data_IF_109616107824
#
_entry.id   IF_109616107824
#
_cell.length_a   1.000
_cell.length_b   1.000
_cell.length_c   1.000
_cell.angle_alpha   90.00
_cell.angle_beta   90.00
_cell.angle_gamma   90.00
#
_symmetry.space_group_name_H-M   'P 1'
#
loop_
_entity.id
_entity.type
_entity.pdbx_description
1 polymer ?
#
# COMPACT_ATOMS: atom_id res chain seq x y z
N UNK A 1 -20.39 10.17 16.46
CA UNK A 1 -19.58 10.31 15.96
C UNK A 1 -17.70 9.43 16.43
N UNK A 2 -17.45 9.11 14.86
CA UNK A 2 -15.97 9.00 15.35
C UNK A 2 -15.58 9.70 14.83
N UNK A 3 -14.52 11.07 14.85
CA UNK A 3 -14.02 11.87 14.59
C UNK A 3 -12.55 11.46 13.93
N UNK A 4 -11.71 11.34 12.88
CA UNK A 4 -10.05 10.95 12.47
C UNK A 4 -9.18 12.01 13.23
N UNK A 5 -9.23 12.96 13.50
CA UNK A 5 -8.38 13.78 14.73
C UNK A 5 -9.35 14.67 15.34
N UNK A 6 -9.04 15.05 16.86
CA UNK A 6 -9.74 15.80 17.63
C UNK A 6 -8.72 17.32 18.38
N UNK A 7 -9.39 18.18 18.48
CA UNK A 7 -8.91 19.59 18.66
C UNK A 7 -9.70 19.77 19.88
N UNK A 8 -8.66 20.26 21.02
CA UNK A 8 -8.82 20.38 22.55
C UNK A 8 -7.87 21.41 22.72
N UNK A 9 -8.94 22.77 23.58
CA UNK A 9 -8.04 24.22 23.62
C UNK A 9 -7.97 23.21 25.32
N UNK A 10 -6.47 23.59 26.01
CA UNK A 10 -6.04 23.35 27.00
C UNK A 10 -6.25 24.46 28.18
N UNK A 11 -7.23 25.60 27.89
CA UNK A 11 -7.48 26.40 28.36
C UNK A 11 -9.25 26.28 28.72
N UNK A 12 -9.89 25.21 27.85
CA UNK A 12 -11.40 24.62 27.93
C UNK A 12 -11.71 24.50 29.76
N UNK A 13 -12.44 25.53 29.86
CA UNK A 13 -13.00 25.42 31.59
C UNK A 13 -14.44 24.91 31.48
N UNK A 14 -14.81 24.34 32.37
CA UNK A 14 -16.51 23.46 32.26
C UNK A 14 -16.45 22.43 33.58
N UNK A 15 -17.08 21.58 33.31
CA UNK A 15 -17.16 20.20 33.64
C UNK A 15 -16.32 19.33 33.11
N UNK A 16 -15.73 19.55 32.46
CA UNK A 16 -14.00 19.06 31.76
C UNK A 16 -13.05 19.80 31.82
N UNK A 17 -12.02 20.23 32.20
CA UNK A 17 -10.86 20.71 31.34
C UNK A 17 -10.28 20.24 30.25
N UNK A 18 -9.79 21.28 29.68
CA UNK A 18 -8.98 20.68 28.31
C UNK A 18 -8.21 19.62 28.48
N UNK A 19 -6.71 19.63 29.72
CA UNK A 19 -6.07 18.36 29.94
C UNK A 19 -6.20 17.13 30.48
N UNK A 20 -7.92 17.19 31.02
CA UNK A 20 -8.81 16.32 31.84
C UNK A 20 -9.06 15.07 30.64
N UNK A 21 -9.72 16.29 29.34
CA UNK A 21 -10.50 15.84 28.45
C UNK A 21 -9.35 14.73 27.34
N UNK A 22 -8.12 15.63 27.42
CA UNK A 22 -6.74 14.57 26.86
C UNK A 22 -6.52 13.13 26.76
N UNK A 23 -6.21 13.49 28.40
CA UNK A 23 -6.33 11.78 29.47
C UNK A 23 -7.37 11.11 29.35
N UNK A 24 -8.99 11.53 29.47
CA UNK A 24 -10.23 10.84 29.04
C UNK A 24 -9.57 10.22 27.64
N UNK A 25 -9.63 10.99 26.55
CA UNK A 25 -9.25 10.47 25.55
C UNK A 25 -8.19 9.68 24.93
N UNK A 26 -7.20 9.51 25.45
CA UNK A 26 -6.18 8.79 25.98
C UNK A 26 -6.19 7.53 26.46
N UNK A 27 -6.97 7.47 27.67
CA UNK A 27 -7.82 6.10 28.17
C UNK A 27 -8.30 5.26 27.52
N UNK A 28 -9.32 6.38 26.70
CA UNK A 28 -10.45 5.37 26.24
C UNK A 28 -9.52 4.53 25.05
N UNK A 29 -10.68 3.47 24.30
CA UNK A 29 -10.56 2.46 23.65
C UNK A 29 -10.31 3.02 22.06
N UNK A 30 -10.30 4.55 21.93
CA UNK A 30 -10.77 5.57 20.74
C UNK A 30 -9.25 6.29 20.18
N UNK A 31 -8.30 5.54 19.76
CA UNK A 31 -7.23 5.42 19.41
C UNK A 31 -7.65 6.69 17.93
N UNK A 32 -7.65 8.05 18.43
CA UNK A 32 -7.86 9.31 17.66
C UNK A 32 -6.64 10.41 18.07
N UNK A 33 -6.05 11.05 17.32
CA UNK A 33 -4.66 12.04 17.23
C UNK A 33 -5.42 13.28 18.29
N UNK A 34 -5.36 13.43 19.55
CA UNK A 34 -5.34 15.10 19.46
C UNK A 34 -4.30 16.10 19.41
N UNK A 35 -4.78 17.06 18.90
CA UNK A 35 -3.98 18.59 18.82
C UNK A 35 -4.19 19.55 19.48
N UNK A 36 -3.41 19.95 20.73
CA UNK A 36 -3.91 20.80 21.95
C UNK A 36 -3.86 22.23 21.23
N UNK A 37 -4.91 23.24 21.39
CA UNK A 37 -4.27 24.44 21.40
C UNK A 37 -3.65 25.07 22.82
N UNK A 38 -3.20 25.89 22.47
CA UNK A 38 -2.21 26.68 23.69
C UNK A 38 -2.00 28.12 23.52
N UNK A 39 -1.40 28.65 24.21
CA UNK A 39 -1.13 30.09 24.60
C UNK A 39 0.36 30.28 25.09
N UNK A 40 0.96 31.53 24.42
CA UNK A 40 2.16 31.97 25.11
C UNK A 40 2.45 31.63 26.57
N UNK A 41 1.13 32.39 27.25
CA UNK A 41 1.44 31.93 28.83
C UNK A 41 1.14 30.99 29.74
N UNK A 42 0.80 30.13 28.84
CA UNK A 42 0.60 28.51 29.52
C UNK A 42 1.15 27.60 28.20
N UNK A 43 2.22 27.43 27.68
CA UNK A 43 2.65 26.40 26.68
C UNK A 43 2.52 25.10 27.43
N UNK A 44 2.30 24.12 26.21
CA UNK A 44 1.98 22.61 26.54
C UNK A 44 3.10 22.20 25.55
N UNK A 45 3.77 21.39 26.00
CA UNK A 45 4.58 20.37 24.87
C UNK A 45 3.69 19.48 24.41
N UNK A 46 4.38 18.73 22.98
CA UNK A 46 3.87 17.27 22.37
C UNK A 46 4.20 15.97 23.50
N UNK A 47 3.64 15.34 23.79
CA UNK A 47 4.01 14.66 24.98
C UNK A 47 2.59 13.10 24.37
N UNK A 48 3.30 12.46 23.67
CA UNK A 48 2.35 11.14 23.00
C UNK A 48 1.80 10.47 24.46
N UNK A 49 3.09 10.14 25.87
CA UNK A 49 2.99 9.38 26.40
C UNK A 49 1.28 9.93 27.31
N UNK A 50 0.96 10.61 27.19
CA UNK A 50 -0.24 11.65 27.59
C UNK A 50 -1.59 11.93 27.12
N UNK A 51 -0.77 11.75 25.96
CA UNK A 51 -1.71 11.38 24.50
C UNK A 51 -2.07 13.10 23.82
N UNK A 52 -0.42 13.60 23.44
CA UNK A 52 -0.91 15.02 23.29
C UNK A 52 -0.01 14.58 21.89
N UNK A 53 -0.64 14.57 20.64
CA UNK A 53 -0.04 14.49 19.57
C UNK A 53 1.03 15.33 18.85
N UNK A 54 -0.02 16.53 18.95
CA UNK A 54 0.72 17.88 18.56
C UNK A 54 0.14 18.92 19.16
N UNK A 55 0.88 20.18 19.09
CA UNK A 55 0.66 21.56 19.97
C UNK A 55 0.27 22.67 18.78
N UNK A 56 -0.58 23.39 18.73
CA UNK A 56 -1.23 24.72 18.17
C UNK A 56 -1.16 25.84 18.79
N UNK A 57 -0.28 26.57 18.71
CA UNK A 57 0.42 28.03 19.40
C UNK A 57 -1.05 29.10 19.60
N UNK A 58 -1.64 29.56 19.55
CA UNK A 58 -2.64 30.47 19.23
C UNK A 58 -2.08 32.12 19.82
N UNK A 59 -2.00 33.08 19.10
CA UNK A 59 -2.79 32.66 17.52
C UNK A 59 -2.31 32.40 16.59
N UNK A 60 -2.75 31.48 16.00
CA UNK A 60 -2.21 31.08 14.46
C UNK A 60 -3.20 31.33 13.10
N UNK A 61 -2.38 30.93 11.95
CA UNK A 61 -3.14 31.23 10.80
C UNK A 61 -4.19 29.85 10.16
N UNK A 62 -4.96 30.23 9.08
CA UNK A 62 -5.49 28.83 8.38
C UNK A 62 -4.48 27.45 7.86
N UNK A 63 -2.81 28.38 7.41
CA UNK A 63 -2.37 27.29 6.92
C UNK A 63 -1.63 26.22 7.99
N UNK A 64 -1.25 27.38 9.25
CA UNK A 64 -0.78 26.82 10.42
C UNK A 64 -1.64 25.27 10.80
N UNK A 65 -2.97 25.85 11.46
CA UNK A 65 -3.90 24.74 11.65
C UNK A 65 -4.12 23.62 10.06
N UNK A 66 -4.12 23.84 9.33
CA UNK A 66 -4.16 22.94 8.28
C UNK A 66 -2.98 22.26 7.87
N UNK A 67 -1.61 22.59 7.88
CA UNK A 67 -0.58 21.95 8.05
C UNK A 67 -0.61 20.44 9.64
N UNK A 68 -0.70 21.56 10.34
CA UNK A 68 -0.64 20.88 11.90
C UNK A 68 -1.91 19.87 12.02
N UNK A 69 -3.07 19.92 11.46
CA UNK A 69 -4.13 18.64 10.79
C UNK A 69 -3.70 17.58 10.23
N UNK A 70 -3.26 18.25 8.89
CA UNK A 70 -2.65 17.15 7.85
C UNK A 70 -1.30 16.54 8.51
N UNK A 71 -0.48 16.80 9.23
CA UNK A 71 0.55 16.55 9.79
C UNK A 71 0.85 15.44 11.00
N UNK A 72 -1.05 15.54 11.66
CA UNK A 72 -1.38 14.76 12.81
C UNK A 72 -2.06 13.45 12.39
N UNK A 73 -2.63 14.07 11.63
CA UNK A 73 -3.55 12.63 10.35
C UNK A 73 -2.64 11.78 9.63
N UNK A 74 -1.73 12.26 8.81
CA UNK A 74 -0.30 11.19 8.71
C UNK A 74 0.44 10.61 9.90
N UNK A 75 0.39 11.28 10.90
CA UNK A 75 1.31 10.40 11.96
C UNK A 75 0.31 9.14 12.41
N UNK A 76 -0.98 9.51 13.06
CA UNK A 76 -2.01 8.99 13.28
C UNK A 76 -1.97 7.50 11.87
N UNK A 77 -1.98 7.58 10.87
CA UNK A 77 -2.06 6.80 9.77
C UNK A 77 -0.78 5.57 9.57
N UNK A 78 0.21 6.45 10.37
CA UNK A 78 1.65 5.53 10.40
C UNK A 78 1.64 4.61 11.64
N UNK A 79 1.50 5.48 12.69
CA UNK A 79 0.81 4.62 13.98
C UNK A 79 -0.18 3.58 13.97
N UNK A 80 -1.46 3.55 13.30
CA UNK A 80 -2.09 3.05 12.94
C UNK A 80 -1.53 1.89 12.00
N UNK A 81 -0.52 2.53 11.69
CA UNK A 81 0.47 1.04 10.35
C UNK A 81 1.21 0.11 11.63
N UNK A 82 1.48 0.41 12.46
CA UNK A 82 2.14 -0.39 13.56
C UNK A 82 2.03 -1.64 14.16
N UNK A 83 0.19 -1.82 13.76
CA UNK A 83 -0.59 -3.22 13.81
C UNK A 83 -0.53 -3.74 12.87
N UNK A 84 -1.13 -2.78 11.77
CA UNK A 84 -1.43 -2.43 10.13
C UNK A 84 -1.13 -3.59 9.48
N UNK A 85 -1.65 -4.20 8.91
CA UNK A 85 -0.98 -5.48 7.55
C UNK A 85 -0.23 -4.21 6.72
N UNK A 86 1.01 -4.86 5.97
CA UNK A 86 1.87 -4.25 5.40
C UNK A 86 1.35 -4.05 4.22
N UNK A 87 1.77 -3.07 3.41
CA UNK A 87 1.09 -2.86 1.79
C UNK A 87 2.15 -2.60 0.88
N UNK A 88 1.73 -3.48 -0.46
CA UNK A 88 3.19 -3.59 -0.91
C UNK A 88 2.20 -3.34 -2.62
N UNK A 89 1.93 -1.73 -3.20
CA UNK A 89 1.66 -1.67 -4.51
C UNK A 89 2.78 -2.24 -5.64
N UNK A 90 2.58 -3.07 -6.69
CA UNK A 90 3.57 -3.33 -7.80
C UNK A 90 2.94 -2.66 -8.43
N UNK A 91 4.10 -2.28 -8.99
CA UNK A 91 3.70 -0.78 -10.46
C UNK A 91 5.25 -1.03 -11.46
N UNK A 92 4.30 -0.34 -12.59
CA UNK A 92 5.67 -0.12 -13.62
C UNK A 92 5.11 1.07 -14.06
N UNK A 93 5.81 2.18 -14.62
CA UNK A 93 5.67 3.20 -15.63
C UNK A 93 5.48 2.73 -17.18
N UNK A 94 5.07 1.49 -17.47
CA UNK A 94 5.12 0.58 -18.60
C UNK A 94 4.51 -0.56 -18.67
N UNK A 95 3.33 -0.13 -19.56
CA UNK A 95 2.46 -1.85 -19.32
C UNK A 95 3.00 -2.95 -20.38
N UNK A 96 2.72 -4.36 -19.91
CA UNK A 96 3.21 -5.19 -20.62
C UNK A 96 4.82 -5.49 -19.72
N UNK A 97 5.00 -4.90 -18.85
CA UNK A 97 6.06 -5.79 -17.91
C UNK A 97 6.22 -7.06 -17.28
N UNK A 98 4.97 -7.29 -16.60
CA UNK A 98 4.37 -8.61 -15.54
C UNK A 98 4.03 -7.94 -14.60
N UNK A 99 3.47 -7.01 -14.31
CA UNK A 99 3.01 -6.03 -13.07
C UNK A 99 1.82 -7.68 -12.75
N UNK A 100 0.60 -7.42 -13.20
CA UNK A 100 -0.57 -8.52 -12.70
C UNK A 100 0.07 -9.63 -12.11
N UNK A 101 1.05 -10.07 -13.12
CA UNK A 101 1.80 -11.66 -12.96
C UNK A 101 2.15 -11.19 -11.60
N UNK A 102 3.49 -10.75 -11.87
CA UNK A 102 4.30 -10.59 -10.52
C UNK A 102 2.87 -10.08 -9.21
N UNK A 103 2.22 -9.49 -8.96
CA UNK A 103 1.11 -9.29 -8.21
C UNK A 103 0.70 -10.23 -7.93
N UNK A 104 -0.32 -11.08 -8.65
CA UNK A 104 -0.57 -12.11 -7.82
C UNK A 104 0.28 -13.74 -7.50
N UNK A 105 1.66 -13.36 -8.36
CA UNK A 105 2.22 -14.67 -8.15
C UNK A 105 3.09 -14.35 -6.49
N UNK A 106 2.94 -13.22 -5.90
CA UNK A 106 3.50 -12.47 -4.55
C UNK A 106 2.81 -12.13 -4.24
N UNK A 107 1.70 -11.94 -4.24
CA UNK A 107 0.39 -12.30 -2.99
C UNK A 107 -0.01 -13.98 -2.58
N UNK A 108 0.29 -14.74 -3.80
CA UNK A 108 0.53 -16.33 -3.48
C UNK A 108 2.00 -17.07 -2.08
N UNK A 109 2.89 -15.97 -2.99
CA UNK A 109 3.97 -16.53 -2.06
C UNK A 109 3.77 -16.11 -0.65
N UNK A 110 3.60 -15.15 -0.30
CA UNK A 110 3.15 -14.09 1.06
C UNK A 110 2.45 -15.15 2.06
N UNK A 111 1.02 -15.03 1.37
CA UNK A 111 0.01 -16.31 1.62
C UNK A 111 0.98 -18.09 2.30
N UNK A 112 1.28 -18.49 1.37
CA UNK A 112 2.57 -19.66 1.37
C UNK A 112 3.57 -19.36 2.68
N UNK A 113 4.20 -18.36 2.72
CA UNK A 113 5.24 -18.03 3.87
C UNK A 113 4.42 -17.58 5.15
N UNK A 114 2.59 -18.48 5.17
CA UNK A 114 2.20 -17.78 6.99
C UNK A 114 1.65 -16.38 6.95
N UNK A 115 1.64 -15.54 6.05
CA UNK A 115 1.53 -14.25 5.50
C UNK A 115 -0.22 -13.94 5.26
N UNK A 116 -0.99 -14.12 5.94
CA UNK A 116 -2.37 -13.69 5.23
C UNK A 116 -2.70 -12.72 4.73
N UNK A 117 -2.87 -12.49 3.56
CA UNK A 117 -2.79 -11.66 1.98
C UNK A 117 -4.48 -11.42 1.46
N UNK A 118 -4.41 -10.51 1.12
CA UNK A 118 -5.07 -9.70 0.15
C UNK A 118 -4.74 -9.11 -0.84
N UNK A 119 -5.18 -9.27 -2.14
CA UNK A 119 -4.59 -9.09 -3.47
C UNK A 119 -6.09 -7.88 -4.04
N UNK A 120 -5.23 -6.52 -4.81
CA UNK A 120 -6.35 -5.43 -4.88
C UNK A 120 -6.31 -5.75 -6.73
N UNK A 121 -7.19 -5.89 -7.17
CA UNK A 121 -6.53 -4.96 -8.50
C UNK A 121 -6.92 -3.80 -8.62
N UNK A 122 -6.36 -3.14 -8.98
CA UNK A 122 -6.09 -1.23 -9.24
C UNK A 122 -5.97 -1.05 -10.14
N UNK A 123 -6.37 -2.32 -11.58
CA UNK A 123 -6.69 -1.58 -13.10
C UNK A 123 -8.22 -1.56 -13.03
N UNK A 124 -8.51 -0.51 -12.82
CA UNK A 124 -9.93 -0.46 -12.20
C UNK A 124 -10.82 -0.50 -13.68
N UNK A 125 -10.05 0.15 -14.95
CA UNK A 125 -10.76 0.38 -16.16
C UNK A 125 -11.10 -1.25 -16.86
N UNK A 126 -9.84 -2.14 -16.96
CA UNK A 126 -9.56 -2.98 -17.42
C UNK A 126 -9.64 -4.41 -16.46
N UNK A 127 -9.26 -4.90 -15.69
CA UNK A 127 -9.75 -6.28 -14.35
C UNK A 127 -9.23 -6.72 -14.95
N UNK A 128 -7.92 -6.66 -15.29
CA UNK A 128 -7.44 -7.83 -15.76
C UNK A 128 -7.19 -9.12 -15.12
N UNK A 129 -6.81 -9.23 -13.59
CA UNK A 129 -7.58 -10.29 -12.58
C UNK A 129 -8.46 -10.68 -12.84
N UNK A 130 -9.66 -10.77 -13.61
CA UNK A 130 -10.84 -11.08 -13.60
C UNK A 130 -10.38 -12.19 -14.94
N UNK A 131 -9.84 -12.05 -15.97
CA UNK A 131 -9.56 -12.67 -17.03
C UNK A 131 -8.85 -13.74 -16.69
N UNK A 132 -7.36 -13.32 -16.04
CA UNK A 132 -6.46 -14.19 -15.43
C UNK A 132 -7.07 -15.57 -15.18
N UNK A 133 -8.03 -15.02 -14.21
CA UNK A 133 -8.91 -16.12 -12.53
C UNK A 133 -9.91 -16.54 -13.24
N UNK A 134 -10.33 -16.44 -14.35
CA UNK A 134 -11.60 -16.99 -15.19
C UNK A 134 -12.90 -16.62 -13.90
N UNK A 135 -13.17 -15.87 -13.45
CA UNK A 135 -13.14 -15.10 -12.62
C UNK A 135 -15.17 -14.70 -13.41
N UNK A 136 -16.40 -15.50 -12.54
CA UNK A 136 -17.49 -15.37 -12.87
C UNK A 136 -18.39 -14.05 -12.76
N UNK A 137 -18.65 -13.54 -13.56
CA UNK A 137 -19.61 -12.69 -14.26
C UNK A 137 -20.07 -11.85 -12.96
N UNK A 138 -20.98 -12.51 -12.25
CA UNK A 138 -21.36 -11.93 -11.19
C UNK A 138 -20.91 -11.92 -9.87
N UNK A 139 -19.46 -12.40 -9.82
CA UNK A 139 -18.32 -12.05 -8.92
C UNK A 139 -18.38 -10.70 -8.43
N UNK A 140 -18.54 -10.49 -6.87
CA UNK A 140 -18.32 -9.16 -6.39
C UNK A 140 -17.34 -8.56 -6.73
N UNK A 141 -17.26 -7.51 -6.41
CA UNK A 141 -16.32 -5.83 -7.13
C UNK A 141 -16.00 -4.87 -5.79
N UNK A 142 -14.97 -4.16 -5.71
CA UNK A 142 -14.86 -3.06 -4.92
C UNK A 142 -15.98 -1.97 -5.08
N UNK A 143 -16.63 -1.77 -5.83
CA UNK A 143 -17.97 -1.32 -5.68
C UNK A 143 -19.02 -1.98 -4.85
N UNK A 144 -19.11 -3.36 -4.71
CA UNK A 144 -19.63 -3.57 -3.83
C UNK A 144 -19.72 -3.74 -2.41
N UNK A 145 -18.38 -2.64 -1.90
CA UNK A 145 -18.11 -2.71 -0.83
C UNK A 145 -18.96 -1.03 0.33
N UNK A 146 -19.30 -1.37 0.96
CA UNK A 146 -20.45 -0.31 1.55
C UNK A 146 -19.60 0.73 2.34
N UNK A 147 -18.86 1.65 1.26
CA UNK A 147 -18.17 2.74 2.02
C UNK A 147 -18.61 3.55 3.04
N UNK A 148 -19.80 3.59 3.51
CA UNK A 148 -20.40 4.18 4.81
C UNK A 148 -20.81 3.43 5.85
N UNK A 149 -20.64 2.13 6.27
CA UNK A 149 -20.62 1.38 7.19
C UNK A 149 -20.27 -0.22 7.20
N UNK A 150 -18.67 0.09 6.45
CA UNK A 150 -18.00 -1.39 6.70
C UNK A 150 -18.01 -1.95 8.01
N UNK A 151 -18.11 -3.37 8.09
CA UNK A 151 -17.69 -4.07 9.04
C UNK A 151 -16.98 -4.88 8.90
N UNK A 152 -15.98 -5.55 9.43
CA UNK A 152 -14.92 -6.22 9.00
C UNK A 152 -15.55 -7.82 8.39
N UNK A 153 -17.00 -8.01 8.87
CA UNK A 153 -17.63 -9.29 7.89
C UNK A 153 -18.34 -9.21 6.84
N UNK A 154 -18.46 -7.90 6.35
CA UNK A 154 -19.07 -7.65 4.93
C UNK A 154 -17.62 -7.72 4.22
N UNK A 155 -16.55 -7.96 4.59
CA UNK A 155 -15.55 -8.48 3.56
C UNK A 155 -15.31 -9.65 2.73
N UNK A 156 -16.30 -10.83 3.89
CA UNK A 156 -16.54 -12.25 2.59
C UNK A 156 -17.33 -12.07 2.06
N UNK A 157 -18.26 -11.26 1.46
CA UNK A 157 -19.00 -10.98 0.64
C UNK A 157 -18.62 -10.14 -0.28
N UNK A 158 -17.43 -9.53 -0.24
CA UNK A 158 -17.19 -8.96 -1.63
C UNK A 158 -15.59 -9.05 -2.42
N UNK A 159 -15.06 -10.13 -1.35
CA UNK A 159 -14.14 -10.54 -2.41
C UNK A 159 -13.87 -11.77 -2.96
N UNK A 160 -12.80 -12.01 -3.80
CA UNK A 160 -12.70 -13.51 -4.57
C UNK A 160 -12.58 -14.08 -3.56
N UNK A 161 -12.71 -15.57 -3.29
CA UNK A 161 -11.56 -16.71 -2.83
C UNK A 161 -11.22 -16.78 -3.88
N UNK A 162 -9.67 -16.99 -4.10
CA UNK A 162 -9.44 -17.71 -5.51
C UNK A 162 -8.70 -19.14 -4.48
N UNK A 163 -8.90 -20.13 -5.10
CA UNK A 163 -8.32 -21.46 -4.70
C UNK A 163 -7.04 -21.68 -4.64
N UNK A 164 -6.38 -20.81 -4.88
CA UNK A 164 -4.62 -20.49 -4.46
C UNK A 164 -4.59 -19.95 -2.71
N UNK A 165 -5.58 -20.12 -1.84
CA UNK A 165 -5.80 -19.39 -0.72
C UNK A 165 -6.00 -17.64 -0.36
N UNK A 166 -5.79 -17.14 -1.47
CA UNK A 166 -5.76 -15.82 -1.23
C UNK A 166 -6.97 -15.11 -1.30
N UNK A 167 -7.29 -13.68 -0.76
CA UNK A 167 -8.80 -13.25 -1.11
C UNK A 167 -8.50 -11.88 -2.25
N UNK A 168 -9.37 -11.71 -3.00
CA UNK A 168 -9.04 -11.01 -4.10
C UNK A 168 -10.13 -9.90 -4.21
N UNK A 169 -9.76 -8.35 -4.02
CA UNK A 169 -10.28 -7.62 -3.88
C UNK A 169 -10.83 -6.88 -5.79
N UNK A 170 -11.19 -7.29 -6.51
CA UNK A 170 -11.81 -7.24 -7.75
C UNK A 170 -11.83 -6.12 -8.86
N UNK A 171 -11.15 -5.65 -9.65
CA UNK A 171 -11.69 -4.20 -10.56
C UNK A 171 -13.48 -4.70 -10.34
N UNK A 172 -14.03 -3.19 -11.10
CA UNK A 172 -15.32 -3.20 -11.32
C UNK A 172 -15.27 -4.29 -12.80
N UNK A 173 -16.28 -4.81 -13.23
CA UNK A 173 -16.90 -5.48 -14.21
C UNK A 173 -16.90 -4.89 -15.60
N UNK A 174 -17.26 -3.45 -15.26
CA UNK A 174 -17.65 -2.82 -16.20
C UNK A 174 -16.49 -1.38 -16.59
N UNK A 175 -16.06 -0.74 -17.44
CA UNK A 175 -15.15 0.36 -17.58
C UNK A 175 -15.74 1.60 -16.97
N UNK A 176 -17.37 1.97 -17.68
CA UNK A 176 -17.75 2.54 -16.99
C UNK A 176 -17.81 3.22 -15.67
N UNK A 177 -17.72 1.94 -15.08
CA UNK A 177 -18.12 2.07 -13.37
C UNK A 177 -16.63 2.24 -12.76
N UNK A 178 -15.54 2.16 -13.66
CA UNK A 178 -14.24 2.54 -12.49
C UNK A 178 -14.32 4.04 -12.46
N UNK A 179 -14.94 5.09 -12.80
CA UNK A 179 -15.02 6.25 -12.43
C UNK A 179 -16.23 6.58 -11.07
N UNK A 180 -16.68 5.90 -10.87
CA UNK A 180 -17.38 6.07 -9.71
C UNK A 180 -16.67 6.26 -8.61
N UNK A 181 -15.30 5.55 -8.28
CA UNK A 181 -14.15 5.10 -7.44
C UNK A 181 -13.62 6.13 -7.20
N UNK A 182 -13.36 6.74 -5.89
CA UNK A 182 -12.89 7.83 -5.47
C UNK A 182 -11.74 7.31 -4.57
N UNK A 183 -10.74 8.59 -4.80
CA UNK A 183 -10.02 8.21 -3.68
C UNK A 183 -9.90 8.10 -1.93
N UNK A 184 -10.60 8.81 -1.59
CA UNK A 184 -11.24 8.47 -0.60
C UNK A 184 -12.15 6.57 -0.59
N UNK A 185 -13.18 6.20 -1.17
CA UNK A 185 -13.10 4.96 -1.25
C UNK A 185 -11.87 4.04 -1.52
N UNK A 186 -11.14 4.45 -2.13
CA UNK A 186 -9.54 3.91 -2.06
C UNK A 186 -8.92 3.67 -0.49
N UNK A 187 -8.28 5.12 0.25
CA UNK A 187 -7.96 4.91 1.37
C UNK A 187 -9.11 3.76 2.82
N UNK A 188 -9.92 4.37 2.16
CA UNK A 188 -11.27 3.12 3.38
C UNK A 188 -11.04 1.80 3.58
N UNK A 189 -10.62 1.63 2.03
CA UNK A 189 -10.66 -0.04 1.30
C UNK A 189 -9.16 -0.42 2.10
N UNK A 190 -8.48 0.56 2.05
CA UNK A 190 -6.72 -0.07 2.71
C UNK A 190 -7.21 0.34 3.80
N UNK A 191 -7.87 0.90 4.37
CA UNK A 191 -7.40 1.02 6.24
C UNK A 191 -8.42 0.22 6.72
N UNK A 192 -9.54 -0.84 5.97
CA UNK A 192 -10.06 -2.30 6.31
C UNK A 192 -8.94 -3.30 6.31
N UNK A 193 -8.50 -3.29 4.75
CA UNK A 193 -8.12 -4.69 4.44
C UNK A 193 -6.80 -4.93 5.13
N UNK A 194 -5.94 -3.71 5.58
CA UNK A 194 -4.85 -3.26 6.43
C UNK A 194 -5.32 -3.85 7.97
N UNK A 195 -6.34 -4.06 8.64
CA UNK A 195 -6.47 -4.61 10.02
C UNK A 195 -7.01 -6.34 9.97
N UNK A 196 -7.46 -6.31 8.50
CA UNK A 196 -7.65 -8.05 8.46
C UNK A 196 -6.85 -8.86 7.84
N UNK A 197 -6.06 -8.20 7.09
CA UNK A 197 -4.59 -9.29 6.30
C UNK A 197 -3.84 -8.55 7.13
N UNK A 198 -2.54 -9.47 6.77
CA UNK A 198 -1.11 -9.26 7.36
C UNK A 198 -0.20 -8.43 6.13
N UNK A 199 -1.01 -8.98 5.21
CA UNK A 199 0.00 -8.60 3.78
C UNK A 199 -1.35 -7.92 3.26
N UNK A 200 -1.01 -6.81 2.00
CA UNK A 200 -1.89 -6.72 1.15
C UNK A 200 -1.62 -5.94 -0.02
N UNK A 201 -1.39 -6.66 -1.50
CA UNK A 201 -1.08 -6.63 -2.54
C UNK A 201 -1.81 -5.58 -3.67
N UNK A 202 -1.07 -4.58 -4.23
CA UNK A 202 -1.93 -3.83 -4.66
C UNK A 202 -1.25 -4.14 -6.37
N UNK A 203 -2.26 -4.57 -7.40
CA UNK A 203 -1.98 -4.69 -8.73
C UNK A 203 -2.36 -3.10 -9.59
N UNK A 204 -1.32 -2.16 -9.66
CA UNK A 204 -1.13 -1.06 -10.07
C UNK A 204 -1.41 -0.24 -11.81
N UNK A 205 -2.45 0.12 -12.10
CA UNK A 205 -1.78 0.80 -13.45
C UNK A 205 -0.66 1.54 -14.01
N UNK A 206 -0.27 1.39 -15.29
CA UNK A 206 0.67 2.20 -15.53
C UNK A 206 0.77 3.77 -15.27
N UNK A 207 -0.18 4.18 -15.29
CA UNK A 207 -0.75 5.40 -14.59
C UNK A 207 -0.79 6.64 -13.93
N UNK A 208 0.42 7.27 -13.95
CA UNK A 208 -0.14 8.36 -12.36
C UNK A 208 -0.87 9.23 -12.17
N UNK A 209 -2.04 8.78 -11.45
CA UNK A 209 -2.79 10.06 -11.10
C UNK A 209 -2.94 10.25 -9.81
N UNK A 210 -4.22 10.77 -8.81
CA UNK A 210 -4.81 10.96 -7.47
C UNK A 210 -5.05 9.20 -7.16
N UNK A 211 -5.79 8.49 -7.96
CA UNK A 211 -6.05 7.28 -7.32
C UNK A 211 -4.80 6.70 -7.19
N UNK A 212 -3.83 6.41 -7.91
CA UNK A 212 -2.20 5.57 -8.11
C UNK A 212 -1.94 5.99 -6.92
N UNK A 213 -1.79 7.91 -6.32
CA UNK A 213 -1.26 7.87 -5.61
C UNK A 213 -2.14 7.45 -4.18
N UNK A 214 -2.94 7.50 -3.93
CA UNK A 214 -3.94 6.85 -2.84
C UNK A 214 -3.38 5.51 -2.23
N UNK A 215 -2.94 4.92 -3.16
CA UNK A 215 -2.44 3.55 -2.59
C UNK A 215 -0.70 3.38 -2.49
N UNK A 216 0.17 4.52 -2.91
CA UNK A 216 1.07 5.20 -3.03
C UNK A 216 1.47 5.45 -1.48
N UNK A 217 0.71 6.58 -1.05
CA UNK A 217 1.05 6.89 -0.04
C UNK A 217 1.24 6.04 1.31
N UNK A 218 -0.17 5.74 2.09
CA UNK A 218 0.09 4.76 2.28
C UNK A 218 1.20 3.50 2.98
N UNK A 219 1.44 3.47 1.38
CA UNK A 219 2.84 1.93 1.16
C UNK A 219 3.85 1.62 2.07
N UNK A 220 4.57 0.89 2.69
CA UNK A 220 5.13 0.13 3.28
C UNK A 220 6.56 0.40 1.97
N UNK A 221 5.96 -0.53 0.92
CA UNK A 221 7.05 -0.90 0.25
C UNK A 221 6.57 -0.70 -1.47
N UNK A 222 6.75 0.12 -1.88
CA UNK A 222 6.18 0.67 -3.39
C UNK A 222 7.14 -0.40 -4.57
N UNK A 223 6.52 -1.58 -4.88
CA UNK A 223 7.86 -2.20 -5.39
C UNK A 223 7.07 -2.19 -7.21
N UNK A 224 8.01 -1.70 -7.75
CA UNK A 224 8.61 -1.11 -8.90
C UNK A 224 9.41 -2.08 -10.11
N UNK A 225 8.47 -2.40 -10.54
CA UNK A 225 9.31 -3.60 -11.77
C UNK A 225 10.02 -3.04 -13.32
N UNK A 226 11.29 -3.45 -13.02
CA UNK A 226 11.98 -2.51 -14.25
C UNK A 226 12.16 -3.71 -15.29
N UNK A 227 12.51 -3.91 -16.47
CA UNK A 227 13.12 -4.61 -17.32
C UNK A 227 13.97 -4.02 -17.94
N UNK A 228 15.26 -4.61 -18.48
CA UNK A 228 16.38 -4.29 -19.61
C UNK A 228 16.09 -3.44 -20.79
N UNK A 229 15.01 -2.29 -21.30
CA UNK A 229 14.69 -2.45 -22.56
C UNK A 229 14.94 -0.47 -21.78
N UNK A 230 15.01 0.32 -23.22
CA UNK A 230 15.78 1.82 -22.74
C UNK A 230 14.63 2.47 -22.47
N UNK A 231 13.02 2.11 -23.07
CA UNK A 231 12.54 2.88 -22.79
C UNK A 231 11.68 2.59 -21.06
N UNK A 232 11.58 1.51 -21.02
CA UNK A 232 11.66 1.40 -19.06
C UNK A 232 12.66 1.78 -18.63
N UNK A 233 13.85 2.10 -18.59
CA UNK A 233 14.70 2.67 -17.84
C UNK A 233 14.48 3.96 -17.77
N UNK A 234 13.97 4.60 -19.26
CA UNK A 234 13.85 5.91 -19.08
C UNK A 234 12.81 6.63 -18.46
N UNK A 235 11.54 5.93 -18.38
CA UNK A 235 10.48 6.09 -17.52
C UNK A 235 10.40 5.48 -15.78
N UNK A 236 11.72 4.64 -16.04
CA UNK A 236 11.98 4.07 -14.21
C UNK A 236 12.59 5.61 -13.76
N UNK A 237 13.98 6.59 -14.63
CA UNK A 237 14.38 7.28 -14.39
C UNK A 237 13.55 9.03 -13.92
N UNK A 238 12.32 8.80 -14.87
CA UNK A 238 11.38 9.86 -14.81
C UNK A 238 10.77 9.61 -13.48
N UNK A 239 10.08 8.08 -13.02
CA UNK A 239 9.45 8.18 -12.04
C UNK A 239 10.33 8.41 -10.85
N UNK A 240 11.38 7.73 -10.59
CA UNK A 240 12.41 8.09 -9.60
C UNK A 240 12.12 9.76 -9.09
N UNK A 241 12.55 10.60 -10.22
CA UNK A 241 12.88 12.16 -9.85
C UNK A 241 11.09 12.30 -9.80
N UNK A 242 10.25 11.81 -10.04
CA UNK A 242 9.25 12.20 -9.57
C UNK A 242 8.88 11.66 -8.16
N UNK A 243 8.93 10.36 -7.95
CA UNK A 243 9.02 10.49 -6.34
C UNK A 243 9.85 11.09 -5.10
N UNK A 244 10.96 11.81 -5.86
CA UNK A 244 11.99 12.53 -4.70
C UNK A 244 11.00 13.91 -5.04
N UNK A 245 10.85 14.38 -5.95
CA UNK A 245 9.95 15.50 -6.23
C UNK A 245 8.29 15.70 -5.05
N UNK A 246 7.93 14.59 -4.90
CA UNK A 246 6.68 14.15 -4.01
C UNK A 246 7.35 14.10 -2.46
N UNK A 247 8.47 14.00 -2.08
CA UNK A 247 9.08 13.17 -0.98
C UNK A 247 9.01 12.25 -0.56
N UNK A 248 9.27 11.19 -1.28
CA UNK A 248 8.93 9.54 -0.67
C UNK A 248 10.75 9.40 -0.42
N UNK A 249 10.88 8.51 0.26
CA UNK A 249 11.95 8.25 0.90
C UNK A 249 12.38 7.15 -0.03
N UNK A 250 13.90 7.08 -0.61
CA UNK A 250 14.25 6.02 -1.59
C UNK A 250 14.01 4.97 -0.66
N UNK A 251 14.07 4.39 0.26
CA UNK A 251 13.41 3.24 1.21
C UNK A 251 12.38 2.69 0.95
N UNK A 252 11.57 3.71 0.12
CA UNK A 252 9.89 3.59 0.12
C UNK A 252 9.70 2.43 -1.24
N UNK A 253 10.96 3.21 -2.12
CA UNK A 253 10.16 2.07 -3.58
C UNK A 253 11.41 0.65 -3.47
N UNK A 254 11.10 -0.14 -4.19
CA UNK A 254 11.83 -1.38 -4.00
C UNK A 254 11.88 -1.24 -5.71
N UNK A 255 13.33 -1.69 -6.34
CA UNK A 255 13.31 -1.98 -7.63
C UNK A 255 13.86 -3.97 -8.32
N UNK A 256 12.23 -4.45 -8.90
CA UNK A 256 12.73 -5.61 -9.29
C UNK A 256 13.07 -5.88 -10.71
N UNK A 257 14.50 -6.17 -10.80
CA UNK A 257 14.10 -6.39 -12.49
C UNK A 257 13.41 -7.43 -12.44
N UNK A 258 12.51 -7.85 -13.56
CA UNK A 258 12.08 -8.77 -14.33
C UNK A 258 12.42 -9.27 -15.74
N UNK A 259 12.56 -10.00 -15.81
CA UNK A 259 13.42 -11.19 -17.26
C UNK A 259 14.72 -10.55 -17.41
N UNK A 260 15.27 -10.78 -16.39
CA UNK A 260 17.34 -10.39 -15.99
C UNK A 260 17.57 -11.05 -17.09
N UNK A 261 17.44 -12.26 -17.40
CA UNK A 261 17.92 -12.87 -18.32
C UNK A 261 17.91 -12.61 -19.49
N UNK A 262 16.73 -12.01 -19.86
CA UNK A 262 16.74 -11.10 -21.66
C UNK A 262 18.08 -10.80 -22.19
N UNK A 263 18.15 -12.10 -23.33
CA UNK A 263 18.82 -11.06 -24.91
C UNK A 263 18.94 -9.95 -25.15
N UNK A 264 19.85 -9.65 -25.14
CA UNK A 264 19.99 -7.91 -25.87
C UNK A 264 19.15 -6.43 -25.06
N UNK A 265 19.38 -6.99 -23.88
CA UNK A 265 19.08 -6.28 -23.00
C UNK A 265 20.17 -4.62 -22.56
N UNK A 266 20.08 -3.73 -21.98
CA UNK A 266 20.98 -2.96 -21.75
C UNK A 266 22.08 -3.48 -20.29
N UNK A 267 22.85 -2.62 -20.32
CA UNK A 267 23.78 -3.41 -18.96
C UNK A 267 23.13 -2.45 -17.61
N UNK A 268 22.92 -3.66 -16.82
CA UNK A 268 22.47 -3.79 -15.37
C UNK A 268 23.55 -2.33 -14.97
N UNK A 269 24.61 -2.20 -14.95
CA UNK A 269 25.19 -1.09 -14.43
C UNK A 269 24.63 0.24 -15.15
N UNK A 270 23.88 0.68 -15.77
CA UNK A 270 23.25 1.76 -16.40
C UNK A 270 21.98 2.15 -15.80
N UNK A 271 21.45 1.04 -15.43
CA UNK A 271 19.75 0.94 -14.57
C UNK A 271 20.56 1.52 -12.98
N UNK A 272 21.81 0.46 -12.59
CA UNK A 272 21.82 1.24 -11.13
C UNK A 272 22.69 2.75 -11.46
N UNK A 273 23.02 2.70 -12.23
CA UNK A 273 23.69 4.31 -12.27
C UNK A 273 22.51 5.39 -12.36
N UNK A 274 21.43 4.81 -13.24
CA UNK A 274 20.27 5.44 -13.25
C UNK A 274 19.44 6.03 -11.92
N UNK A 275 19.38 4.81 -11.38
CA UNK A 275 18.57 5.15 -10.41
C UNK A 275 19.03 5.54 -8.85
N UNK A 276 20.42 5.43 -8.70
CA UNK A 276 21.29 6.07 -8.02
C UNK A 276 21.98 4.71 -6.72
N UNK A 277 21.22 3.73 -7.13
CA UNK A 277 21.37 1.86 -6.46
C UNK A 277 21.38 1.08 -7.40
N UNK A 278 21.79 0.14 -7.03
CA UNK A 278 21.48 -1.37 -7.65
C UNK A 278 20.08 -2.06 -7.35
N UNK A 279 19.29 -2.75 -8.51
CA UNK A 279 17.93 -3.14 -7.84
C UNK A 279 18.38 -4.12 -6.78
N UNK A 280 17.35 -4.04 -5.78
CA UNK A 280 17.02 -5.45 -4.74
C UNK A 280 16.75 -6.50 -4.87
N UNK A 281 16.23 -6.72 -6.09
CA UNK A 281 15.78 -8.27 -6.57
C UNK A 281 15.35 -8.40 -8.09
N UNK A 282 16.19 -9.25 -8.59
CA UNK A 282 15.69 -10.12 -10.21
C UNK A 282 15.02 -10.96 -9.93
N UNK A 283 14.38 -11.47 -10.81
CA UNK A 283 13.24 -12.21 -11.69
C UNK A 283 13.60 -12.64 -13.16
N UNK A 284 14.22 -13.83 -13.42
CA UNK A 284 14.24 -14.74 -14.45
C UNK A 284 13.19 -14.73 -15.26
N UNK A 285 13.69 -14.90 -16.93
CA UNK A 285 12.53 -15.14 -17.41
C UNK A 285 11.88 -17.08 -17.93
N UNK A 286 10.84 -17.00 -17.67
CA UNK A 286 10.14 -18.19 -17.81
C UNK A 286 8.52 -17.91 -18.93
N UNK A 287 8.82 -17.59 -19.98
CA UNK A 287 7.77 -17.03 -20.99
C UNK A 287 6.60 -18.34 -20.81
N UNK A 288 7.17 -19.89 -21.12
CA UNK A 288 6.23 -20.73 -21.47
C UNK A 288 5.85 -20.89 -20.19
N UNK A 289 6.16 -21.03 -19.36
CA UNK A 289 5.95 -21.18 -17.77
C UNK A 289 4.60 -20.43 -17.60
N UNK A 290 4.82 -18.85 -17.32
CA UNK A 290 4.19 -17.73 -16.96
C UNK A 290 2.86 -17.97 -18.20
N UNK A 291 2.83 -18.13 -19.57
CA UNK A 291 1.85 -18.03 -20.20
C UNK A 291 0.90 -19.16 -20.09
N UNK A 292 1.40 -20.51 -19.58
CA UNK A 292 0.66 -21.59 -19.26
C UNK A 292 0.13 -21.27 -18.36
N UNK A 293 0.55 -20.73 -17.27
CA UNK A 293 -0.22 -20.49 -15.40
C UNK A 293 -0.89 -19.40 -15.36
N UNK A 294 -0.58 -18.21 -16.57
CA UNK A 294 -1.82 -17.26 -16.65
C UNK A 294 -2.93 -17.76 -17.92
N UNK A 295 -2.64 -18.87 -18.77
CA UNK A 295 -3.95 -19.89 -19.52
C UNK A 295 -4.70 -20.28 -18.45
N UNK A 296 -4.30 -21.08 -17.29
CA UNK A 296 -4.88 -22.13 -16.19
C UNK A 296 -5.31 -21.28 -15.16
N UNK A 297 -4.84 -20.13 -14.98
CA UNK A 297 -5.20 -19.29 -13.89
C UNK A 297 -4.53 -19.37 -12.37
N UNK A 298 -3.71 -20.89 -12.59
CA UNK A 298 -3.01 -21.13 -11.58
C UNK A 298 -1.65 -20.46 -11.67
N UNK A 299 -1.25 -19.81 -10.36
CA UNK A 299 -0.12 -19.01 -10.05
C UNK A 299 0.80 -19.89 -10.36
N UNK A 300 2.36 -19.82 -11.06
CA UNK A 300 3.26 -20.37 -11.10
C UNK A 300 3.77 -21.15 -10.05
N UNK A 301 4.11 -20.01 -8.66
CA UNK A 301 4.64 -20.56 -7.49
C UNK A 301 4.13 -21.94 -7.22
N UNK A 302 2.72 -21.77 -7.51
CA UNK A 302 1.71 -23.24 -7.14
C UNK A 302 2.57 -24.70 -7.83
N UNK A 303 2.26 -24.05 -9.19
CA UNK A 303 2.16 -24.84 -10.37
C UNK A 303 3.66 -25.45 -10.23
N UNK A 304 4.71 -24.74 -10.69
CA UNK A 304 6.15 -25.31 -10.74
C UNK A 304 7.00 -24.38 -9.28
N UNK A 305 6.96 -24.99 -7.89
CA UNK A 305 7.43 -23.80 -7.15
C UNK A 305 8.84 -24.23 -7.20
N UNK A 306 9.64 -25.18 -8.04
CA UNK A 306 10.90 -25.61 -7.84
C UNK A 306 11.92 -24.83 -9.41
N UNK A 307 10.92 -24.20 -9.70
CA UNK A 307 11.39 -22.96 -10.77
C UNK A 307 11.91 -22.11 -10.69
N UNK A 308 13.14 -21.55 -11.49
CA UNK A 308 13.65 -20.92 -10.98
C UNK A 308 12.42 -19.39 -10.47
N UNK A 309 11.84 -18.85 -11.60
CA UNK A 309 11.14 -17.42 -11.28
C UNK A 309 10.47 -17.90 -10.09
N UNK A 310 10.06 -18.89 -9.91
CA UNK A 310 8.86 -19.04 -8.80
C UNK A 310 9.78 -19.01 -7.68
N UNK A 311 11.60 -19.65 -7.64
CA UNK A 311 11.83 -19.28 -6.22
C UNK A 311 12.65 -17.92 -6.52
N UNK A 312 12.72 -17.11 -7.33
CA UNK A 312 13.13 -15.69 -7.22
C UNK A 312 12.12 -14.95 -6.66
N UNK A 313 10.39 -15.19 -6.54
CA UNK A 313 9.20 -14.29 -6.34
C UNK A 313 9.34 -14.99 -4.75
N UNK A 314 9.73 -16.11 -4.58
CA UNK A 314 9.34 -16.55 -2.80
C UNK A 314 10.91 -15.63 -2.27
N UNK A 315 11.74 -15.29 -2.67
CA UNK A 315 12.82 -14.82 -2.33
C UNK A 315 12.51 -13.12 -2.22
N UNK A 316 11.72 -12.52 -3.10
CA UNK A 316 11.15 -11.62 -3.24
C UNK A 316 10.39 -11.12 -2.18
N UNK A 317 9.25 -12.29 -1.86
CA UNK A 317 8.44 -12.38 -0.45
C UNK A 317 9.14 -12.06 0.80
N UNK A 318 10.19 -12.98 0.90
CA UNK A 318 11.04 -13.00 1.79
C UNK A 318 11.22 -11.77 2.21
N UNK A 319 12.21 -11.49 1.24
CA UNK A 319 12.37 -9.46 1.42
C UNK A 319 12.21 -8.48 1.89
N UNK A 320 10.71 -8.73 1.23
CA UNK A 320 9.14 -7.67 1.80
C UNK A 320 9.16 -7.91 2.74
N UNK A 321 9.24 -8.93 3.45
CA UNK A 321 8.93 -9.24 4.81
C UNK A 321 9.69 -9.39 5.96
N UNK A 322 11.19 -9.27 5.58
CA UNK A 322 11.95 -8.75 6.01
C UNK A 322 12.59 -7.52 6.09
N UNK A 323 12.37 -6.72 5.66
CA UNK A 323 12.36 -5.33 5.56
C UNK A 323 11.55 -4.15 6.55
N UNK A 324 10.96 -5.44 7.58
CA UNK A 324 10.43 -4.48 8.49
C UNK A 324 10.73 -5.26 9.99
N UNK A 325 11.86 -5.95 9.76
CA UNK A 325 12.40 -6.51 11.48
C UNK A 325 14.06 -5.77 11.57
N UNK A 326 13.85 -4.84 12.47
CA UNK A 326 14.81 -3.60 12.50
C UNK A 326 16.04 -4.47 12.96
N UNK A 327 17.01 -4.88 12.45
CA UNK A 327 18.32 -5.40 12.88
C UNK A 327 18.24 -4.57 14.79
N UNK A 328 18.15 -5.68 15.01
CA UNK A 328 17.83 -5.17 16.74
C UNK A 328 17.26 -6.37 17.80
N UNK A 329 16.46 -7.33 17.04
CA UNK A 329 16.05 -8.47 18.12
C UNK A 329 16.34 -9.63 17.90
N UNK A 330 17.76 -10.01 17.59
CA UNK A 330 18.19 -11.55 17.61
C UNK A 330 19.30 -10.95 19.11
N UNK A 331 18.62 -11.57 20.09
CA UNK A 331 19.09 -12.27 21.65
C UNK A 331 18.23 -13.30 21.95
#
# INVERSE_FOLDING_TARGET
>A
LRPDIVIVDALLQGRLKGMTLVEQIHSSDVKVPVIVLTVPQKPVAVDPSIGIDDVLQMPFSGFDLVNKVGGAHKAALARAGEGAGLLFPVFAPKGGVGKTTLAFNLAVALEQAGTHTALIDASLQFGDLRTLLSVPAGAPSILDLPTDRIADSDLADVLWRDPSGIDILLAPPRIEMAEMITTRDVEKILSILRRVYRAVVVDVPAAINELTLAFFDPADVIVEIVTFDSTTIHNTIAMADTFRQIGYPPTKVRYVVNRVDSAGGIDPAQLAAAIGRNPENSIVSDGRLVVQANNEGVPFVLAAPDAEISRDVVRLAADLLGARIPVGAAR
#
